data_IF_534889059851
#
_entry.id   IF_534889059851
#
_cell.length_a   1.000
_cell.length_b   1.000
_cell.length_c   1.000
_cell.angle_alpha   90.00
_cell.angle_beta   90.00
_cell.angle_gamma   90.00
#
_symmetry.space_group_name_H-M   'P 1'
#
loop_
_entity.id
_entity.type
_entity.pdbx_description
1 polymer ?
2 non-polymer ?
3 non-polymer ?
4 water ?
#
# COMPACT_ATOMS: atom_id res chain seq x y z
N UNK A 1 31.40 -13.44 44.19
CA UNK A 1 31.41 -12.07 43.60
C UNK A 1 32.59 -11.90 42.62
N UNK A 3 35.40 -9.98 40.61
CA UNK A 3 36.23 -8.95 41.24
C UNK A 3 36.31 -7.64 40.51
N UNK A 4 35.60 -7.53 39.39
CA UNK A 4 35.76 -6.38 38.49
C UNK A 4 35.08 -5.15 39.03
N UNK A 5 35.65 -3.98 38.74
CA UNK A 5 34.98 -2.70 39.02
C UNK A 5 34.36 -2.07 37.79
N UNK A 6 35.20 -1.37 37.01
CA UNK A 6 34.71 -0.42 35.99
C UNK A 6 34.10 -1.07 34.71
N UNK A 7 34.12 -2.41 34.68
CA UNK A 7 33.47 -3.24 33.68
C UNK A 7 31.99 -2.87 33.43
N UNK A 16 22.38 -5.91 24.77
CA UNK A 16 21.55 -6.55 23.76
C UNK A 16 20.13 -5.96 23.69
N UNK A 17 19.50 -6.09 22.54
CA UNK A 17 18.08 -5.77 22.40
C UNK A 17 17.25 -7.04 22.32
N UNK A 18 15.99 -6.97 22.76
CA UNK A 18 15.11 -8.10 22.65
C UNK A 18 14.79 -8.37 21.18
N UNK A 19 14.38 -9.62 20.92
CA UNK A 19 13.86 -10.02 19.64
C UNK A 19 12.50 -9.31 19.40
N UNK A 20 12.27 -8.84 18.19
CA UNK A 20 10.92 -8.39 17.84
C UNK A 20 9.95 -9.56 17.84
N UNK A 21 8.73 -9.31 18.34
CA UNK A 21 7.67 -10.28 18.49
C UNK A 21 6.60 -10.02 17.43
N UNK A 22 6.42 -10.94 16.50
CA UNK A 22 5.23 -10.85 15.64
C UNK A 22 3.97 -10.79 16.44
N UNK A 23 2.97 -10.06 15.99
CA UNK A 23 1.79 -9.87 16.82
C UNK A 23 1.03 -11.20 16.92
N UNK A 24 0.92 -11.80 18.10
CA UNK A 24 0.31 -13.12 18.23
C UNK A 24 -1.21 -13.06 18.06
N UNK A 25 -1.79 -11.86 18.03
CA UNK A 25 -3.21 -11.74 17.74
C UNK A 25 -3.55 -12.28 16.32
N UNK A 26 -2.59 -12.25 15.40
CA UNK A 26 -2.76 -12.80 14.05
C UNK A 26 -2.41 -14.26 14.05
N UNK A 27 -3.46 -15.12 14.10
CA UNK A 27 -3.37 -16.55 14.05
C UNK A 27 -3.06 -16.96 12.63
N UNK A 28 -2.16 -17.89 12.47
CA UNK A 28 -1.81 -18.30 11.10
C UNK A 28 -1.74 -19.79 10.95
N UNK A 29 -2.03 -20.27 9.76
CA UNK A 29 -1.88 -21.68 9.50
C UNK A 29 -1.58 -21.92 8.03
N UNK A 30 -1.24 -23.18 7.74
CA UNK A 30 -0.94 -23.62 6.38
C UNK A 30 -1.63 -24.98 6.20
N UNK A 31 -2.25 -25.19 5.06
CA UNK A 31 -2.85 -26.47 4.74
C UNK A 31 -1.76 -27.33 4.09
N UNK A 32 -2.04 -28.61 3.98
CA UNK A 32 -1.01 -29.50 3.45
C UNK A 32 -0.61 -29.23 2.00
N UNK A 33 -1.51 -28.60 1.24
CA UNK A 33 -1.22 -28.20 -0.15
C UNK A 33 -0.51 -26.85 -0.29
N UNK A 34 -0.12 -26.28 0.84
CA UNK A 34 0.61 -25.03 0.92
C UNK A 34 -0.24 -23.76 0.99
N UNK A 35 -1.55 -23.94 0.95
CA UNK A 35 -2.48 -22.79 1.14
C UNK A 35 -2.28 -22.15 2.51
N UNK A 36 -2.16 -20.82 2.56
CA UNK A 36 -1.90 -20.10 3.82
C UNK A 36 -3.10 -19.34 4.25
N UNK A 37 -3.30 -19.23 5.56
CA UNK A 37 -4.40 -18.40 6.06
C UNK A 37 -3.96 -17.65 7.32
N UNK A 38 -4.61 -16.50 7.54
CA UNK A 38 -4.31 -15.65 8.66
C UNK A 38 -5.63 -15.09 9.17
N UNK A 39 -5.85 -15.14 10.48
CA UNK A 39 -7.09 -14.74 11.07
C UNK A 39 -6.81 -13.78 12.26
N UNK A 40 -7.51 -12.66 12.27
CA UNK A 40 -7.50 -11.75 13.37
C UNK A 40 -8.91 -11.69 13.95
N UNK A 41 -9.13 -12.35 15.10
CA UNK A 41 -10.43 -12.20 15.77
C UNK A 41 -10.50 -10.83 16.46
N UNK A 42 -11.67 -10.16 16.37
CA UNK A 42 -11.82 -8.81 16.90
C UNK A 42 -13.04 -8.74 17.83
N UNK A 43 -12.88 -9.27 19.03
CA UNK A 43 -14.01 -9.17 19.96
C UNK A 43 -14.24 -7.72 20.40
N UNK A 44 -13.25 -6.85 20.26
CA UNK A 44 -13.43 -5.41 20.51
C UNK A 44 -14.27 -4.72 19.43
N UNK A 45 -14.49 -5.39 18.29
CA UNK A 45 -15.36 -4.87 17.23
C UNK A 45 -16.51 -5.88 17.01
N UNK A 46 -17.37 -6.07 18.03
CA UNK A 46 -18.21 -7.23 18.01
C UNK A 46 -19.29 -7.19 16.94
N UNK A 47 -19.65 -5.99 16.49
CA UNK A 47 -20.72 -5.77 15.52
C UNK A 47 -20.24 -5.32 14.13
N UNK A 48 -18.91 -5.21 13.94
CA UNK A 48 -18.38 -4.68 12.71
C UNK A 48 -18.41 -5.79 11.61
N UNK A 49 -18.26 -5.35 10.37
CA UNK A 49 -18.31 -6.26 9.23
C UNK A 49 -17.09 -7.20 9.22
N UNK A 50 -17.30 -8.38 8.66
CA UNK A 50 -16.25 -9.42 8.60
C UNK A 50 -15.58 -9.20 7.29
N UNK A 51 -14.24 -9.00 7.32
CA UNK A 51 -13.48 -8.74 6.10
C UNK A 51 -12.66 -9.97 5.69
N UNK A 52 -12.79 -10.35 4.42
CA UNK A 52 -12.04 -11.47 3.86
C UNK A 52 -11.22 -10.97 2.67
N UNK A 53 -9.97 -11.43 2.57
CA UNK A 53 -9.14 -11.07 1.45
C UNK A 53 -8.44 -12.35 0.99
N UNK A 54 -8.47 -12.63 -0.31
CA UNK A 54 -7.69 -13.72 -0.84
C UNK A 54 -6.69 -13.09 -1.76
N UNK A 55 -5.42 -13.23 -1.40
CA UNK A 55 -4.33 -12.82 -2.31
C UNK A 55 -3.81 -14.02 -3.04
N UNK A 56 -3.76 -13.89 -4.36
CA UNK A 56 -3.16 -14.92 -5.25
C UNK A 56 -1.94 -14.23 -5.86
N UNK A 57 -0.76 -14.83 -5.75
CA UNK A 57 0.46 -14.24 -6.26
C UNK A 57 0.61 -14.45 -7.77
N UNK A 58 -0.39 -13.97 -8.52
CA UNK A 58 -0.46 -14.04 -9.96
C UNK A 58 -0.94 -12.70 -10.45
N UNK A 59 -0.16 -12.09 -11.31
CA UNK A 59 -0.54 -10.81 -11.96
C UNK A 59 -0.04 -10.80 -13.38
N UNK A 60 0.10 -9.62 -13.94
CA UNK A 60 0.47 -9.47 -15.34
C UNK A 60 1.88 -9.89 -15.63
N UNK A 61 2.76 -9.89 -14.63
CA UNK A 61 4.11 -10.40 -14.86
C UNK A 61 4.10 -11.90 -15.18
N UNK A 62 3.03 -12.65 -14.89
CA UNK A 62 2.93 -14.08 -15.22
C UNK A 62 2.57 -14.33 -16.66
N UNK A 63 2.14 -13.28 -17.36
CA UNK A 63 1.64 -13.39 -18.72
C UNK A 63 2.71 -13.34 -19.78
N UNK A 64 2.68 -14.27 -20.70
CA UNK A 64 3.48 -14.15 -21.92
C UNK A 64 2.71 -13.31 -22.92
N UNK A 65 3.26 -13.07 -24.13
CA UNK A 65 2.53 -12.19 -25.01
C UNK A 65 1.28 -12.77 -25.61
N UNK A 66 1.05 -14.07 -25.49
CA UNK A 66 -0.19 -14.69 -25.93
C UNK A 66 -1.24 -14.67 -24.82
N UNK A 67 -0.91 -14.04 -23.69
CA UNK A 67 -1.76 -14.09 -22.47
C UNK A 67 -2.05 -12.73 -21.92
N UNK A 68 -1.83 -11.68 -22.71
CA UNK A 68 -2.00 -10.33 -22.27
C UNK A 68 -3.41 -10.14 -21.76
N UNK A 69 -3.51 -9.63 -20.53
CA UNK A 69 -4.81 -9.32 -19.92
C UNK A 69 -5.48 -10.52 -19.25
N UNK A 70 -4.88 -11.71 -19.36
CA UNK A 70 -5.50 -12.92 -18.78
C UNK A 70 -5.71 -12.80 -17.27
N UNK A 71 -4.73 -12.29 -16.55
CA UNK A 71 -4.88 -12.25 -15.09
C UNK A 71 -5.99 -11.29 -14.69
N UNK A 72 -6.14 -10.22 -15.46
CA UNK A 72 -7.21 -9.24 -15.16
C UNK A 72 -8.60 -9.77 -15.53
N UNK A 73 -8.68 -10.65 -16.52
CA UNK A 73 -9.95 -11.21 -16.99
C UNK A 73 -10.53 -12.25 -16.04
N UNK A 74 -9.65 -13.10 -15.47
CA UNK A 74 -10.09 -14.22 -14.64
C UNK A 74 -11.08 -13.80 -13.57
N UNK A 75 -10.77 -12.74 -12.78
CA UNK A 75 -11.74 -12.44 -11.75
C UNK A 75 -13.08 -11.97 -12.26
N UNK A 76 -13.13 -11.38 -13.46
CA UNK A 76 -14.42 -10.98 -14.00
C UNK A 76 -15.30 -12.22 -14.28
N UNK A 77 -14.67 -13.32 -14.67
CA UNK A 77 -15.38 -14.58 -14.89
C UNK A 77 -16.12 -15.05 -13.60
N UNK A 78 -15.45 -14.95 -12.47
CA UNK A 78 -15.91 -15.33 -11.17
C UNK A 78 -17.17 -14.54 -10.77
N UNK A 79 -17.37 -13.36 -11.39
CA UNK A 79 -18.59 -12.56 -11.17
C UNK A 79 -19.69 -12.88 -12.17
N UNK A 81 -20.36 -16.09 -13.20
CA UNK A 81 -20.96 -17.33 -12.77
C UNK A 81 -20.02 -18.03 -11.82
N UNK A 82 -20.58 -18.75 -10.86
CA UNK A 82 -19.75 -19.48 -9.91
C UNK A 82 -20.38 -20.82 -9.63
N UNK A 83 -19.56 -21.85 -9.65
CA UNK A 83 -20.10 -23.24 -9.71
C UNK A 83 -21.08 -23.58 -8.56
N UNK A 84 -20.89 -23.03 -7.37
CA UNK A 84 -21.70 -23.36 -6.21
C UNK A 84 -22.96 -22.49 -6.10
N UNK A 85 -23.19 -21.64 -7.08
CA UNK A 85 -24.23 -20.61 -6.98
C UNK A 85 -25.20 -20.60 -8.16
N UNK A 86 -26.49 -20.47 -7.89
CA UNK A 86 -27.38 -19.96 -8.93
C UNK A 86 -27.13 -18.46 -9.16
N UNK A 87 -27.54 -17.90 -10.32
CA UNK A 87 -27.48 -16.47 -10.51
C UNK A 87 -28.04 -15.64 -9.30
N UNK A 88 -29.18 -16.09 -8.77
CA UNK A 88 -29.80 -15.40 -7.64
C UNK A 88 -28.94 -15.45 -6.41
N UNK A 89 -28.34 -16.60 -6.14
CA UNK A 89 -27.49 -16.71 -4.96
C UNK A 89 -26.21 -15.86 -5.12
N UNK A 90 -25.67 -15.85 -6.34
CA UNK A 90 -24.43 -15.06 -6.60
C UNK A 90 -24.68 -13.58 -6.43
N UNK A 91 -25.80 -13.12 -6.95
CA UNK A 91 -26.19 -11.72 -6.82
C UNK A 91 -26.43 -11.40 -5.33
N UNK A 92 -27.11 -12.31 -4.61
CA UNK A 92 -27.40 -12.07 -3.18
C UNK A 92 -26.09 -11.88 -2.37
N UNK A 93 -25.09 -12.71 -2.64
CA UNK A 93 -23.82 -12.57 -1.94
C UNK A 93 -23.23 -11.19 -2.17
N UNK A 94 -23.13 -10.79 -3.44
CA UNK A 94 -22.41 -9.58 -3.77
C UNK A 94 -23.18 -8.29 -3.38
N UNK A 95 -24.50 -8.36 -3.33
CA UNK A 95 -25.29 -7.30 -2.76
C UNK A 95 -25.08 -7.08 -1.29
N UNK A 96 -24.51 -8.06 -0.62
CA UNK A 96 -24.25 -7.99 0.81
C UNK A 96 -22.76 -8.20 1.08
N UNK A 97 -21.92 -7.93 0.09
CA UNK A 97 -20.50 -8.23 0.23
C UNK A 97 -19.54 -7.08 0.11
N UNK A 98 -20.07 -5.86 0.14
CA UNK A 98 -19.30 -4.63 0.01
C UNK A 98 -19.36 -3.80 1.31
N UNK A 99 -18.22 -3.27 1.72
CA UNK A 99 -18.12 -2.52 2.99
C UNK A 99 -18.94 -1.22 2.91
N UNK A 100 -19.36 -0.74 4.08
CA UNK A 100 -20.13 0.51 4.14
C UNK A 100 -19.35 1.79 3.80
N UNK A 101 -18.06 1.76 4.03
CA UNK A 101 -17.15 2.83 3.70
C UNK A 101 -15.89 2.24 3.09
N UNK A 102 -15.13 3.07 2.39
CA UNK A 102 -13.91 2.62 1.70
C UNK A 102 -14.19 1.32 0.94
N UNK A 103 -15.31 1.29 0.19
CA UNK A 103 -15.69 0.02 -0.44
C UNK A 103 -14.63 -0.40 -1.41
N UNK A 104 -14.43 -1.71 -1.49
CA UNK A 104 -13.43 -2.27 -2.39
C UNK A 104 -14.10 -2.92 -3.57
N UNK A 105 -13.41 -2.85 -4.70
CA UNK A 105 -13.92 -3.66 -5.80
C UNK A 105 -13.78 -5.14 -5.48
N UNK A 106 -14.53 -5.98 -6.19
CA UNK A 106 -14.44 -7.43 -5.93
C UNK A 106 -13.07 -8.00 -6.12
N UNK A 107 -12.35 -7.48 -7.09
CA UNK A 107 -10.96 -7.86 -7.25
C UNK A 107 -10.16 -6.70 -7.80
N UNK A 108 -8.88 -6.71 -7.42
CA UNK A 108 -7.87 -5.80 -7.87
C UNK A 108 -6.76 -6.63 -8.43
N UNK A 109 -6.33 -6.37 -9.64
CA UNK A 109 -5.19 -7.09 -10.19
C UNK A 109 -4.01 -6.18 -10.46
N UNK A 110 -2.81 -6.72 -10.40
CA UNK A 110 -1.64 -5.90 -10.47
C UNK A 110 -0.54 -6.68 -11.18
N UNK A 111 0.70 -6.22 -11.05
CA UNK A 111 1.83 -6.84 -11.70
C UNK A 111 2.14 -8.20 -11.12
N UNK A 112 2.06 -8.32 -9.78
CA UNK A 112 2.48 -9.53 -9.10
C UNK A 112 1.49 -10.14 -8.15
N UNK A 113 0.26 -9.63 -8.18
CA UNK A 113 -0.81 -10.18 -7.38
C UNK A 113 -2.17 -9.90 -7.95
N UNK A 114 -3.13 -10.72 -7.51
CA UNK A 114 -4.57 -10.46 -7.60
C UNK A 114 -5.15 -10.53 -6.20
N UNK A 115 -6.02 -9.60 -5.85
CA UNK A 115 -6.60 -9.51 -4.51
C UNK A 115 -8.10 -9.55 -4.65
N UNK A 116 -8.73 -10.60 -4.07
CA UNK A 116 -10.19 -10.71 -3.99
C UNK A 116 -10.65 -10.20 -2.63
N UNK A 117 -11.76 -9.44 -2.60
CA UNK A 117 -12.20 -8.81 -1.37
C UNK A 117 -13.69 -8.98 -1.17
N UNK A 118 -14.07 -9.45 0.02
CA UNK A 118 -15.46 -9.50 0.47
C UNK A 118 -15.57 -8.88 1.88
N UNK A 119 -16.68 -8.21 2.14
CA UNK A 119 -16.96 -7.57 3.42
C UNK A 119 -18.40 -7.96 3.75
N UNK A 120 -18.57 -8.76 4.80
CA UNK A 120 -19.84 -9.37 5.11
C UNK A 120 -20.43 -8.71 6.32
N UNK A 121 -21.76 -8.69 6.40
CA UNK A 121 -22.29 -8.20 7.66
C UNK A 121 -21.95 -9.10 8.82
N UNK A 122 -21.97 -8.51 9.99
CA UNK A 122 -21.74 -9.27 11.19
C UNK A 122 -22.88 -10.24 11.46
N UNK A 123 -22.56 -11.35 12.12
CA UNK A 123 -23.60 -12.29 12.56
C UNK A 123 -24.44 -12.86 11.41
N UNK A 124 -23.74 -13.18 10.31
CA UNK A 124 -24.35 -13.82 9.14
C UNK A 124 -23.51 -15.03 8.78
N UNK A 125 -23.69 -16.15 9.50
CA UNK A 125 -22.93 -17.38 9.20
C UNK A 125 -23.23 -17.92 7.81
N UNK A 126 -24.43 -17.65 7.30
CA UNK A 126 -24.79 -18.07 5.99
C UNK A 126 -23.93 -17.38 4.97
N UNK A 127 -23.74 -16.08 5.14
CA UNK A 127 -22.97 -15.32 4.15
C UNK A 127 -21.46 -15.64 4.25
N UNK A 128 -20.99 -15.96 5.45
CA UNK A 128 -19.62 -16.42 5.60
C UNK A 128 -19.42 -17.73 4.82
N UNK A 129 -20.35 -18.67 4.97
CA UNK A 129 -20.29 -19.90 4.18
C UNK A 129 -20.28 -19.59 2.68
N UNK A 130 -21.16 -18.71 2.24
CA UNK A 130 -21.25 -18.34 0.82
C UNK A 130 -19.97 -17.70 0.37
N UNK A 131 -19.42 -16.81 1.18
CA UNK A 131 -18.17 -16.15 0.82
C UNK A 131 -17.03 -17.17 0.61
N UNK A 132 -16.91 -18.08 1.54
CA UNK A 132 -15.88 -19.10 1.40
C UNK A 132 -16.11 -19.98 0.17
N UNK A 133 -17.38 -20.22 -0.18
CA UNK A 133 -17.73 -21.03 -1.33
C UNK A 133 -17.35 -20.27 -2.61
N UNK A 134 -17.61 -18.96 -2.64
CA UNK A 134 -17.28 -18.15 -3.81
C UNK A 134 -15.76 -18.13 -3.97
N UNK A 135 -15.05 -17.96 -2.86
CA UNK A 135 -13.60 -17.85 -2.92
C UNK A 135 -12.97 -19.21 -3.31
N UNK A 136 -13.52 -20.31 -2.81
CA UNK A 136 -13.03 -21.66 -3.22
C UNK A 136 -13.41 -22.06 -4.63
N UNK A 137 -14.59 -21.68 -5.07
CA UNK A 137 -14.96 -21.79 -6.49
C UNK A 137 -13.93 -21.04 -7.34
N UNK A 138 -13.60 -19.81 -6.95
CA UNK A 138 -12.71 -19.02 -7.75
C UNK A 138 -11.27 -19.62 -7.75
N UNK A 139 -10.86 -20.07 -6.57
CA UNK A 139 -9.47 -20.55 -6.35
C UNK A 139 -9.20 -21.81 -7.11
N UNK A 140 -10.19 -22.69 -7.20
CA UNK A 140 -9.99 -24.02 -7.80
C UNK A 140 -10.93 -24.51 -8.85
N UNK A 141 -12.05 -23.83 -9.09
CA UNK A 141 -13.04 -24.32 -10.06
C UNK A 141 -13.66 -23.17 -10.85
N UNK A 142 -12.82 -22.24 -11.23
CA UNK A 142 -13.28 -21.01 -11.95
C UNK A 142 -14.02 -21.40 -13.23
N UNK A 143 -15.13 -20.71 -13.51
CA UNK A 143 -16.00 -21.02 -14.63
C UNK A 143 -15.43 -20.37 -15.88
N UNK A 144 -14.56 -21.07 -16.58
CA UNK A 144 -13.86 -20.53 -17.73
C UNK A 144 -14.42 -21.29 -18.94
N UNK A 145 -15.27 -20.65 -19.70
CA UNK A 145 -15.86 -21.26 -20.86
C UNK A 145 -16.08 -20.23 -21.92
N UNK A 146 -16.42 -20.66 -23.14
CA UNK A 146 -16.74 -19.70 -24.19
C UNK A 146 -17.88 -18.79 -23.74
N UNK A 147 -18.83 -19.38 -23.03
CA UNK A 147 -20.00 -18.67 -22.55
C UNK A 147 -19.67 -17.59 -21.52
N UNK A 148 -18.85 -17.93 -20.52
CA UNK A 148 -18.54 -16.95 -19.49
C UNK A 148 -17.59 -15.86 -20.02
N UNK A 149 -16.67 -16.27 -20.89
CA UNK A 149 -15.73 -15.31 -21.52
C UNK A 149 -16.50 -14.30 -22.38
N UNK A 150 -17.41 -14.77 -23.22
CA UNK A 150 -18.25 -13.89 -24.02
C UNK A 150 -19.04 -12.95 -23.12
N UNK A 151 -19.64 -13.48 -22.05
CA UNK A 151 -20.42 -12.65 -21.14
C UNK A 151 -19.55 -11.56 -20.49
N UNK A 152 -18.37 -11.95 -20.04
CA UNK A 152 -17.45 -11.02 -19.41
C UNK A 152 -17.01 -9.89 -20.34
N UNK A 153 -16.82 -10.19 -21.60
CA UNK A 153 -16.33 -9.21 -22.55
C UNK A 153 -17.44 -8.25 -22.97
N UNK A 154 -18.69 -8.63 -22.70
CA UNK A 154 -19.85 -7.81 -23.06
C UNK A 154 -20.47 -7.05 -21.86
N UNK A 155 -19.78 -6.96 -20.72
CA UNK A 155 -20.29 -6.12 -19.60
C UNK A 155 -20.15 -4.61 -19.86
N UNK A 156 -21.13 -3.83 -19.39
CA UNK A 156 -21.10 -2.38 -19.62
C UNK A 156 -19.98 -1.71 -18.86
N UNK A 157 -19.56 -2.32 -17.76
CA UNK A 157 -18.55 -1.71 -16.90
C UNK A 157 -17.48 -2.71 -16.55
N UNK A 158 -16.42 -2.22 -15.92
CA UNK A 158 -15.30 -3.08 -15.53
C UNK A 158 -15.24 -3.10 -14.05
N UNK A 159 -15.68 -4.22 -13.43
CA UNK A 159 -15.66 -4.22 -11.98
C UNK A 159 -14.28 -4.53 -11.39
N UNK A 160 -13.31 -4.86 -12.23
CA UNK A 160 -11.98 -5.26 -11.76
C UNK A 160 -10.99 -4.09 -11.81
N UNK A 161 -10.44 -3.72 -10.68
CA UNK A 161 -9.55 -2.61 -10.57
C UNK A 161 -8.13 -3.04 -10.77
N UNK A 162 -7.26 -2.05 -10.89
CA UNK A 162 -5.85 -2.33 -10.90
C UNK A 162 -5.12 -1.72 -9.70
N UNK A 163 -3.93 -2.22 -9.41
CA UNK A 163 -3.00 -1.50 -8.54
C UNK A 163 -1.69 -1.29 -9.29
N UNK A 164 -1.18 -0.03 -9.36
CA UNK A 164 -1.81 1.21 -8.98
C UNK A 164 -3.17 1.39 -9.64
N UNK A 165 -3.99 2.22 -9.01
CA UNK A 165 -5.33 2.39 -9.44
C UNK A 165 -5.48 2.97 -10.85
N UNK A 166 -4.51 3.84 -11.23
CA UNK A 166 -4.53 4.41 -12.55
C UNK A 166 -3.17 4.19 -13.22
N UNK A 167 -3.11 3.16 -14.03
CA UNK A 167 -1.83 2.75 -14.68
C UNK A 167 -1.45 3.77 -15.72
N UNK A 168 -2.44 4.53 -16.19
CA UNK A 168 -2.29 5.50 -17.28
C UNK A 168 -1.75 6.89 -16.85
N UNK A 169 -1.64 7.12 -15.56
CA UNK A 169 -1.07 8.37 -15.02
C UNK A 169 0.28 8.66 -15.69
N UNK A 170 0.48 9.87 -16.27
CA UNK A 170 1.85 10.13 -16.78
C UNK A 170 2.99 9.96 -15.74
N UNK A 171 2.72 10.26 -14.49
CA UNK A 171 3.68 9.95 -13.43
C UNK A 171 4.06 8.46 -13.39
N UNK A 172 3.06 7.58 -13.43
CA UNK A 172 3.34 6.17 -13.43
C UNK A 172 4.13 5.72 -14.67
N UNK A 173 3.76 6.22 -15.83
CA UNK A 173 4.49 5.97 -17.08
C UNK A 173 5.93 6.38 -16.96
N UNK A 174 6.18 7.51 -16.32
CA UNK A 174 7.57 7.93 -16.08
C UNK A 174 8.29 7.01 -15.11
N UNK A 175 7.63 6.73 -13.98
CA UNK A 175 8.24 5.96 -12.94
C UNK A 175 8.57 4.54 -13.34
N UNK A 176 7.78 3.97 -14.25
CA UNK A 176 7.95 2.63 -14.79
C UNK A 176 9.21 2.47 -15.66
N UNK A 177 9.77 3.58 -16.15
CA UNK A 177 10.90 3.45 -17.11
C UNK A 177 12.09 2.73 -16.45
N UNK A 178 12.61 1.74 -17.19
CA UNK A 178 13.75 0.98 -16.72
C UNK A 178 13.40 -0.20 -15.87
N UNK A 179 12.09 -0.40 -15.60
CA UNK A 179 11.65 -1.51 -14.78
C UNK A 179 11.28 -2.71 -15.62
N UNK A 180 11.03 -3.82 -14.94
CA UNK A 180 10.54 -5.05 -15.57
C UNK A 180 9.04 -5.05 -15.77
N UNK A 181 8.40 -3.94 -15.44
CA UNK A 181 6.94 -3.84 -15.46
C UNK A 181 6.43 -3.31 -16.78
N UNK A 182 7.35 -2.81 -17.60
CA UNK A 182 7.02 -2.37 -18.96
C UNK A 182 6.42 -3.45 -19.81
N UNK A 183 5.33 -3.11 -20.48
CA UNK A 183 4.62 -4.04 -21.31
C UNK A 183 3.80 -5.08 -20.57
N UNK A 184 3.70 -4.91 -19.26
CA UNK A 184 2.83 -5.69 -18.39
C UNK A 184 1.78 -4.89 -17.68
N UNK A 185 1.20 -3.87 -18.32
CA UNK A 185 0.05 -3.15 -17.75
C UNK A 185 -1.02 -4.13 -17.25
N UNK A 186 -1.41 -4.02 -15.97
CA UNK A 186 -2.27 -5.05 -15.34
C UNK A 186 -3.74 -4.99 -15.73
N UNK A 187 -4.18 -3.92 -16.35
CA UNK A 187 -5.62 -3.82 -16.69
C UNK A 187 -5.85 -3.85 -18.21
N UNK A 188 -4.88 -4.38 -18.97
CA UNK A 188 -4.94 -4.37 -20.47
C UNK A 188 -6.09 -5.26 -20.90
N UNK A 189 -6.87 -4.86 -21.91
CA UNK A 189 -7.85 -5.82 -22.41
C UNK A 189 -7.20 -7.01 -23.13
N UNK A 190 -7.87 -8.13 -23.09
CA UNK A 190 -7.40 -9.32 -23.81
C UNK A 190 -7.50 -9.15 -25.34
N UNK A 191 -6.63 -9.85 -26.07
CA UNK A 191 -6.78 -9.99 -27.54
C UNK A 191 -7.95 -10.88 -27.88
N UNK A 192 -8.81 -10.40 -28.77
CA UNK A 192 -9.94 -11.18 -29.21
C UNK A 192 -9.72 -11.66 -30.65
N UNK A 193 -10.22 -12.85 -30.98
CA UNK A 193 -10.95 -13.83 -30.13
C UNK A 193 -10.03 -14.48 -29.12
N UNK A 194 -10.56 -14.76 -27.94
CA UNK A 194 -9.81 -15.37 -26.84
C UNK A 194 -9.73 -16.85 -27.07
N UNK A 195 -8.53 -17.38 -26.91
CA UNK A 195 -8.31 -18.81 -26.91
C UNK A 195 -8.65 -19.29 -25.51
N UNK A 196 -9.90 -19.74 -25.35
CA UNK A 196 -10.44 -20.09 -24.04
C UNK A 196 -9.60 -21.24 -23.43
N UNK A 197 -9.12 -22.14 -24.29
CA UNK A 197 -8.30 -23.25 -23.79
C UNK A 197 -6.99 -22.74 -23.16
N UNK A 198 -6.39 -21.75 -23.78
CA UNK A 198 -5.14 -21.18 -23.28
C UNK A 198 -5.41 -20.41 -21.99
N UNK A 199 -6.54 -19.75 -21.94
CA UNK A 199 -6.93 -19.06 -20.70
C UNK A 199 -7.06 -20.06 -19.53
N UNK A 200 -7.69 -21.21 -19.77
CA UNK A 200 -7.89 -22.19 -18.71
C UNK A 200 -6.52 -22.73 -18.28
N UNK A 201 -5.64 -22.95 -19.24
CA UNK A 201 -4.31 -23.46 -18.94
C UNK A 201 -3.53 -22.46 -18.08
N UNK A 202 -3.67 -21.18 -18.40
CA UNK A 202 -3.04 -20.11 -17.60
C UNK A 202 -3.55 -20.14 -16.19
N UNK A 203 -4.87 -20.21 -16.05
CA UNK A 203 -5.49 -20.28 -14.73
C UNK A 203 -4.97 -21.44 -13.92
N UNK A 204 -4.87 -22.59 -14.54
CA UNK A 204 -4.42 -23.80 -13.81
C UNK A 204 -2.95 -23.74 -13.44
N UNK A 205 -2.15 -23.14 -14.31
CA UNK A 205 -0.72 -22.96 -14.08
C UNK A 205 -0.45 -22.05 -12.90
N UNK A 206 -1.21 -20.96 -12.82
CA UNK A 206 -0.84 -19.90 -11.91
C UNK A 206 -1.74 -19.80 -10.67
N UNK A 207 -2.92 -20.40 -10.68
CA UNK A 207 -3.76 -20.41 -9.45
C UNK A 207 -3.50 -21.71 -8.72
N UNK A 208 -2.41 -21.71 -7.95
CA UNK A 208 -1.96 -22.86 -7.15
C UNK A 208 -2.00 -22.45 -5.66
N UNK A 209 -2.28 -23.40 -4.74
CA UNK A 209 -2.54 -23.05 -3.33
C UNK A 209 -1.33 -22.47 -2.64
N UNK A 210 -0.14 -22.90 -3.12
CA UNK A 210 1.10 -22.38 -2.56
C UNK A 210 1.38 -20.91 -2.88
N UNK A 211 0.57 -20.32 -3.78
CA UNK A 211 0.66 -18.93 -4.15
C UNK A 211 -0.52 -18.13 -3.57
N UNK A 213 -2.93 -16.75 -0.09
CA UNK A 213 -3.15 -16.50 1.33
C UNK A 213 -4.52 -15.90 1.53
N UNK A 214 -5.27 -16.53 2.43
CA UNK A 214 -6.55 -15.98 2.86
C UNK A 214 -6.42 -15.24 4.19
N UNK A 215 -6.94 -14.02 4.25
CA UNK A 215 -6.93 -13.26 5.48
C UNK A 215 -8.37 -12.99 5.89
N UNK A 216 -8.65 -13.06 7.20
CA UNK A 216 -9.96 -12.82 7.73
C UNK A 216 -9.78 -11.94 8.97
N UNK A 217 -10.57 -10.88 9.03
CA UNK A 217 -10.63 -10.03 10.24
C UNK A 217 -12.07 -9.86 10.67
N UNK A 218 -12.34 -10.12 11.94
CA UNK A 218 -13.69 -9.89 12.43
C UNK A 218 -14.00 -10.65 13.66
N UNK A 219 -15.21 -10.44 14.18
CA UNK A 219 -15.61 -11.09 15.42
C UNK A 219 -16.14 -12.45 15.04
N UNK A 220 -15.23 -13.33 14.68
CA UNK A 220 -15.59 -14.62 14.22
C UNK A 220 -15.24 -15.66 15.28
N UNK A 221 -15.70 -16.89 15.03
CA UNK A 221 -15.40 -18.05 15.85
C UNK A 221 -14.16 -18.70 15.26
N UNK A 222 -13.02 -18.49 15.88
CA UNK A 222 -11.75 -18.87 15.26
C UNK A 222 -11.62 -20.37 15.11
N UNK A 223 -12.28 -21.13 16.01
CA UNK A 223 -12.20 -22.57 15.92
C UNK A 223 -13.01 -23.06 14.72
N UNK A 224 -14.24 -22.59 14.58
CA UNK A 224 -15.03 -23.05 13.44
C UNK A 224 -14.54 -22.52 12.11
N UNK A 225 -14.04 -21.28 12.09
CA UNK A 225 -13.64 -20.75 10.80
C UNK A 225 -12.35 -21.43 10.30
N UNK A 226 -11.42 -21.78 11.20
CA UNK A 226 -10.22 -22.54 10.81
C UNK A 226 -10.70 -23.82 10.15
N UNK A 227 -11.67 -24.51 10.76
CA UNK A 227 -12.16 -25.74 10.18
C UNK A 227 -12.83 -25.53 8.85
N UNK A 228 -13.57 -24.43 8.70
CA UNK A 228 -14.21 -24.15 7.47
C UNK A 228 -13.21 -23.83 6.37
N UNK A 229 -12.18 -23.08 6.75
CA UNK A 229 -11.12 -22.75 5.76
C UNK A 229 -10.46 -24.04 5.27
N UNK A 230 -10.11 -24.93 6.18
CA UNK A 230 -9.52 -26.22 5.76
C UNK A 230 -10.41 -26.99 4.83
N UNK A 231 -11.68 -27.07 5.12
CA UNK A 231 -12.62 -27.83 4.29
C UNK A 231 -12.83 -27.18 2.93
N UNK A 232 -12.78 -25.84 2.84
CA UNK A 232 -12.94 -25.11 1.59
C UNK A 232 -11.75 -25.20 0.67
N UNK A 233 -10.54 -25.16 1.24
CA UNK A 233 -9.35 -24.94 0.42
C UNK A 233 -8.35 -26.09 0.39
N UNK A 234 -8.58 -27.15 1.17
CA UNK A 234 -7.55 -28.19 1.26
C UNK A 234 -7.45 -29.08 0.01
N UNK A 235 -8.46 -29.02 -0.85
CA UNK A 235 -8.51 -29.84 -2.03
C UNK A 235 -7.83 -29.17 -3.24
N UNK A 236 -7.42 -27.90 -3.14
CA UNK A 236 -6.76 -27.22 -4.24
C UNK A 236 -5.48 -27.96 -4.59
N UNK A 237 -5.18 -27.99 -5.88
CA UNK A 237 -4.01 -28.72 -6.40
C UNK A 237 -3.03 -27.80 -7.14
N UNK A 238 -1.81 -28.28 -7.28
CA UNK A 238 -0.80 -27.58 -8.06
C UNK A 238 0.23 -26.94 -7.18
N UNK A 239 1.41 -26.68 -7.76
CA UNK A 239 2.53 -26.11 -7.02
C UNK A 239 3.31 -25.36 -8.08
N UNK A 240 3.86 -24.23 -7.67
CA UNK A 240 4.75 -23.42 -8.49
C UNK A 240 6.13 -24.03 -8.64
N UNK A 241 6.64 -24.16 -9.84
CA UNK A 241 8.05 -24.58 -9.94
C UNK A 241 9.12 -23.51 -9.54
N UNK A 242 8.81 -22.20 -9.72
CA UNK A 242 9.73 -21.07 -9.38
C UNK A 242 9.13 -20.15 -8.28
N UNK A 243 9.98 -19.33 -7.63
CA UNK A 243 9.37 -18.32 -6.73
C UNK A 243 8.39 -17.42 -7.52
N UNK A 244 7.31 -16.98 -6.86
CA UNK A 244 6.41 -16.04 -7.53
C UNK A 244 7.14 -14.76 -7.95
N UNK A 245 6.69 -14.20 -9.05
CA UNK A 245 7.12 -12.89 -9.51
C UNK A 245 6.98 -11.83 -8.44
N UNK A 246 8.00 -10.95 -8.38
CA UNK A 246 8.01 -9.80 -7.53
C UNK A 246 8.22 -8.55 -8.41
N UNK A 247 7.33 -7.61 -8.25
CA UNK A 247 7.39 -6.42 -9.07
C UNK A 247 8.45 -5.51 -8.38
N UNK A 248 9.44 -5.07 -9.17
CA UNK A 248 10.50 -4.12 -8.74
C UNK A 248 10.72 -2.92 -9.73
N UNK A 249 10.88 -1.75 -9.13
CA UNK A 249 11.13 -0.50 -9.93
C UNK A 249 12.62 -0.18 -10.01
N UNK A 250 13.06 0.47 -11.09
CA UNK A 250 14.42 1.04 -11.12
C UNK A 250 14.48 2.28 -10.20
N UNK A 251 15.69 2.71 -9.85
CA UNK A 251 15.75 3.94 -9.05
C UNK A 251 15.19 5.13 -9.83
N UNK A 252 14.60 6.07 -9.12
CA UNK A 252 14.17 7.32 -9.72
C UNK A 252 15.35 8.09 -10.25
N UNK A 253 15.31 8.50 -11.51
CA UNK A 253 16.43 9.32 -11.99
C UNK A 253 16.51 10.66 -11.28
N UNK A 254 17.73 11.24 -11.19
CA UNK A 254 17.91 12.49 -10.48
C UNK A 254 17.46 13.77 -11.21
N UNK A 255 17.30 13.69 -12.53
CA UNK A 255 17.05 14.87 -13.33
C UNK A 255 15.63 15.44 -13.08
N UNK A 256 15.47 16.77 -13.10
CA UNK A 256 14.13 17.33 -12.97
C UNK A 256 13.32 17.00 -14.21
N UNK A 257 12.01 16.88 -14.03
CA UNK A 257 11.14 16.54 -15.14
C UNK A 257 9.81 17.24 -15.05
N UNK A 258 9.26 17.58 -16.21
CA UNK A 258 7.89 18.10 -16.29
C UNK A 258 7.04 17.01 -16.95
N UNK A 259 5.88 16.77 -16.38
CA UNK A 259 4.94 15.76 -16.89
C UNK A 259 3.63 16.45 -17.06
N UNK A 261 -0.25 16.52 -17.44
CA UNK A 261 -1.29 15.72 -16.86
C UNK A 261 -2.66 16.31 -17.24
N UNK A 262 -3.57 15.45 -17.71
CA UNK A 262 -4.85 15.97 -18.22
C UNK A 262 -5.97 16.15 -17.18
N UNK A 263 -5.80 15.71 -15.93
CA UNK A 263 -6.79 15.94 -14.86
C UNK A 263 -6.40 16.98 -13.78
N UNK A 264 -5.16 17.43 -13.79
CA UNK A 264 -4.66 18.44 -12.83
C UNK A 264 -5.40 19.79 -13.00
N UNK A 265 -5.89 20.41 -11.92
CA UNK A 265 -6.43 21.80 -11.99
C UNK A 265 -5.33 22.84 -12.07
N UNK A 266 -4.22 22.55 -11.37
CA UNK A 266 -3.11 23.49 -11.28
C UNK A 266 -1.83 22.66 -11.16
N UNK A 267 -0.68 23.31 -11.07
CA UNK A 267 0.59 22.55 -10.99
C UNK A 267 0.70 21.83 -9.65
N UNK A 268 1.43 20.71 -9.64
CA UNK A 268 1.99 20.21 -8.39
C UNK A 268 3.47 20.03 -8.63
N UNK A 269 4.30 20.77 -7.91
CA UNK A 269 5.70 20.45 -7.85
C UNK A 269 5.97 19.51 -6.69
N UNK A 270 6.55 18.34 -7.00
CA UNK A 270 6.88 17.38 -5.97
C UNK A 270 8.40 17.38 -5.78
N UNK A 271 8.81 17.47 -4.52
CA UNK A 271 10.21 17.33 -4.12
C UNK A 271 10.28 15.92 -3.60
N UNK A 273 12.20 12.00 -2.84
CA UNK A 273 13.36 11.16 -2.54
C UNK A 273 12.94 9.68 -2.69
N UNK A 274 13.79 8.87 -3.31
CA UNK A 274 13.48 7.51 -3.63
C UNK A 274 14.73 6.72 -3.25
N UNK A 275 14.57 5.70 -2.43
CA UNK A 275 15.73 4.91 -1.94
C UNK A 275 15.34 3.45 -1.79
N UNK A 276 16.31 2.54 -1.79
CA UNK A 276 15.96 1.14 -1.58
C UNK A 276 15.40 0.95 -0.18
N UNK A 277 14.36 0.10 -0.04
CA UNK A 277 13.78 -0.23 1.25
C UNK A 277 14.44 -1.47 1.77
N UNK A 278 14.82 -1.45 3.03
CA UNK A 278 15.34 -2.64 3.71
C UNK A 278 14.38 -2.97 4.86
N UNK A 279 13.63 -4.10 4.75
CA UNK A 279 12.73 -4.50 5.85
C UNK A 279 13.41 -4.54 7.21
N UNK A 280 12.63 -4.17 8.21
CA UNK A 280 13.13 -4.01 9.55
C UNK A 280 13.21 -5.41 10.25
N UNK A 281 14.42 -5.85 10.58
CA UNK A 281 14.68 -7.24 11.07
C UNK A 281 14.76 -7.29 12.56
N UNK A 282 15.07 -6.17 13.17
CA UNK A 282 15.42 -6.16 14.56
C UNK A 282 15.19 -4.80 15.14
N UNK A 283 15.35 -4.73 16.46
CA UNK A 283 14.99 -3.55 17.24
C UNK A 283 15.84 -2.34 16.83
N UNK A 285 17.18 -1.69 13.87
CA UNK A 285 16.65 -1.23 12.57
C UNK A 285 15.36 -0.50 12.82
N UNK A 286 14.56 -1.00 13.78
CA UNK A 286 13.30 -0.33 14.07
C UNK A 286 13.54 1.11 14.55
N UNK A 287 14.47 1.25 15.50
CA UNK A 287 14.83 2.55 16.02
C UNK A 287 15.36 3.51 14.93
N UNK A 288 16.19 2.97 14.06
CA UNK A 288 16.71 3.80 12.94
C UNK A 288 15.59 4.25 12.04
N UNK A 289 14.64 3.36 11.73
CA UNK A 289 13.45 3.71 10.92
C UNK A 289 12.65 4.79 11.62
N UNK A 290 12.43 4.64 12.92
CA UNK A 290 11.58 5.59 13.60
C UNK A 290 12.24 6.98 13.65
N UNK A 291 13.57 7.02 13.75
CA UNK A 291 14.28 8.30 13.77
C UNK A 291 14.11 8.98 12.42
N UNK A 292 14.24 8.19 11.37
CA UNK A 292 14.12 8.71 9.99
C UNK A 292 12.71 9.20 9.73
N UNK A 293 11.72 8.37 10.07
CA UNK A 293 10.29 8.72 9.91
C UNK A 293 9.94 10.00 10.68
N UNK A 294 10.44 10.11 11.91
CA UNK A 294 10.09 11.26 12.73
C UNK A 294 10.71 12.56 12.18
N UNK A 295 11.93 12.47 11.65
CA UNK A 295 12.58 13.64 11.00
C UNK A 295 11.71 14.11 9.81
N UNK A 296 11.23 13.17 9.01
CA UNK A 296 10.34 13.49 7.90
C UNK A 296 9.06 14.15 8.40
N UNK A 297 8.49 13.61 9.47
CA UNK A 297 7.28 14.13 10.02
C UNK A 297 7.52 15.54 10.59
N UNK A 298 8.68 15.71 11.23
CA UNK A 298 9.00 16.97 11.88
C UNK A 298 9.09 18.08 10.84
N UNK A 299 9.70 17.77 9.73
CA UNK A 299 9.94 18.73 8.69
C UNK A 299 8.61 19.13 8.10
N UNK A 300 7.71 18.17 7.89
CA UNK A 300 6.46 18.53 7.27
C UNK A 300 5.62 19.36 8.20
N UNK A 301 5.64 18.93 9.45
CA UNK A 301 4.98 19.62 10.52
C UNK A 301 5.44 21.10 10.64
N UNK A 302 6.74 21.30 10.59
CA UNK A 302 7.33 22.63 10.73
C UNK A 302 6.93 23.53 9.58
N UNK A 303 7.05 23.01 8.36
CA UNK A 303 6.69 23.79 7.15
C UNK A 303 5.20 24.12 7.20
N UNK A 304 4.35 23.17 7.59
CA UNK A 304 2.94 23.44 7.68
C UNK A 304 2.65 24.55 8.65
N UNK A 305 3.31 24.53 9.80
CA UNK A 305 3.08 25.56 10.81
C UNK A 305 3.52 26.92 10.27
N UNK A 306 4.68 26.97 9.61
CA UNK A 306 5.21 28.24 9.07
C UNK A 306 4.22 28.77 8.07
N UNK A 307 3.69 27.90 7.22
CA UNK A 307 2.67 28.30 6.23
C UNK A 307 1.39 28.87 6.89
N UNK A 308 0.91 28.23 7.96
CA UNK A 308 -0.29 28.72 8.65
C UNK A 308 -0.03 30.12 9.21
N UNK A 309 1.18 30.40 9.64
CA UNK A 309 1.49 31.72 10.19
C UNK A 309 1.81 32.76 9.11
N UNK A 310 2.37 32.30 7.98
CA UNK A 310 2.85 33.15 6.90
C UNK A 310 2.26 32.75 5.55
N UNK A 311 1.06 33.27 5.26
CA UNK A 311 0.31 32.87 4.08
C UNK A 311 1.14 33.07 2.82
N UNK A 312 1.12 32.05 1.96
CA UNK A 312 1.74 32.07 0.62
C UNK A 312 0.61 31.95 -0.41
N UNK A 313 0.61 32.85 -1.39
CA UNK A 313 -0.48 32.95 -2.40
C UNK A 313 -0.76 31.63 -3.11
N UNK A 314 -1.94 31.04 -2.86
CA UNK A 314 -2.42 29.86 -3.56
C UNK A 314 -1.62 28.57 -3.36
N UNK A 315 -0.91 28.48 -2.24
CA UNK A 315 -0.13 27.26 -1.95
C UNK A 315 -0.90 26.29 -1.09
N UNK A 316 -1.03 25.02 -1.53
CA UNK A 316 -1.45 23.93 -0.67
C UNK A 316 -0.37 22.85 -0.65
N UNK A 317 -0.06 22.36 0.53
CA UNK A 317 1.05 21.44 0.73
C UNK A 317 0.53 20.09 1.08
N UNK A 318 1.19 19.07 0.53
CA UNK A 318 0.88 17.68 0.78
C UNK A 318 2.17 16.96 1.15
N UNK A 319 2.06 15.88 1.91
CA UNK A 319 3.25 15.08 2.23
C UNK A 319 2.92 13.62 2.37
N UNK A 320 3.74 12.74 1.82
CA UNK A 320 3.47 11.34 2.05
C UNK A 320 4.69 10.53 1.79
N UNK A 321 4.65 9.34 2.35
CA UNK A 321 5.69 8.36 2.20
C UNK A 321 4.99 7.09 1.78
N UNK A 322 5.66 6.30 0.99
CA UNK A 322 5.20 4.97 0.70
C UNK A 322 6.37 4.04 0.52
N UNK A 323 6.12 2.77 0.80
CA UNK A 323 7.07 1.71 0.50
C UNK A 323 6.35 0.79 -0.45
N UNK A 324 6.88 0.63 -1.64
CA UNK A 324 6.23 -0.12 -2.69
C UNK A 324 7.32 -0.54 -3.62
N UNK A 325 7.23 -1.77 -4.16
CA UNK A 325 8.25 -2.30 -5.03
C UNK A 325 9.67 -2.22 -4.49
N UNK A 326 9.82 -2.44 -3.18
CA UNK A 326 11.10 -2.51 -2.49
C UNK A 326 11.82 -1.14 -2.50
N UNK A 327 11.07 -0.06 -2.78
CA UNK A 327 11.62 1.32 -2.70
C UNK A 327 10.87 2.12 -1.66
N UNK A 328 11.57 3.01 -0.97
CA UNK A 328 10.92 3.97 -0.05
C UNK A 328 10.84 5.27 -0.83
N UNK A 329 9.65 5.86 -0.92
CA UNK A 329 9.45 7.12 -1.63
C UNK A 329 8.91 8.14 -0.64
N UNK A 330 9.55 9.28 -0.51
CA UNK A 330 9.03 10.27 0.40
C UNK A 330 8.92 11.57 -0.51
N UNK A 331 7.78 12.24 -0.43
CA UNK A 331 7.50 13.40 -1.26
C UNK A 331 6.87 14.55 -0.49
N UNK A 332 7.28 15.77 -0.82
CA UNK A 332 6.60 17.02 -0.44
C UNK A 332 5.96 17.54 -1.68
N UNK A 333 4.63 17.73 -1.62
CA UNK A 333 3.91 18.21 -2.77
C UNK A 333 3.48 19.65 -2.57
N UNK A 334 3.79 20.48 -3.56
CA UNK A 334 3.39 21.86 -3.58
C UNK A 334 2.37 22.04 -4.65
N UNK A 335 1.11 22.22 -4.24
CA UNK A 335 0.04 22.41 -5.21
C UNK A 335 -0.13 23.92 -5.38
N UNK A 336 0.08 24.41 -6.59
CA UNK A 336 0.17 25.83 -6.85
C UNK A 336 -0.17 26.16 -8.28
N UNK A 337 -0.89 27.28 -8.49
CA UNK A 337 -0.94 27.79 -9.86
C UNK A 337 0.46 28.05 -10.39
N UNK A 338 0.63 27.83 -11.68
CA UNK A 338 1.91 28.07 -12.34
C UNK A 338 2.46 29.51 -12.12
N UNK A 339 1.56 30.49 -12.04
CA UNK A 339 1.91 31.90 -11.82
C UNK A 339 2.59 32.12 -10.47
N UNK A 340 2.33 31.21 -9.52
CA UNK A 340 2.89 31.31 -8.17
C UNK A 340 3.94 30.22 -7.88
N UNK A 341 4.28 29.42 -8.88
CA UNK A 341 5.22 28.31 -8.71
C UNK A 341 6.59 28.69 -8.15
N UNK A 342 7.27 29.63 -8.80
CA UNK A 342 8.62 29.98 -8.35
C UNK A 342 8.60 30.54 -6.91
N UNK A 343 7.65 31.40 -6.58
CA UNK A 343 7.54 31.94 -5.23
C UNK A 343 7.27 30.84 -4.19
N UNK A 344 6.37 29.92 -4.53
CA UNK A 344 5.99 28.87 -3.61
C UNK A 344 7.08 27.83 -3.42
N UNK A 346 10.26 28.57 -3.76
CA UNK A 346 11.26 29.33 -2.99
C UNK A 346 10.93 29.31 -1.49
N UNK A 347 9.65 29.48 -1.16
CA UNK A 347 9.16 29.41 0.22
C UNK A 347 9.56 28.09 0.84
N UNK A 348 9.24 26.99 0.18
CA UNK A 348 9.58 25.66 0.73
C UNK A 348 11.11 25.44 0.77
N UNK A 349 11.82 25.80 -0.30
CA UNK A 349 13.26 25.55 -0.40
C UNK A 349 13.99 26.31 0.68
N UNK A 350 13.51 27.49 1.04
CA UNK A 350 14.19 28.21 2.13
C UNK A 350 13.95 27.56 3.47
N UNK A 351 12.79 26.93 3.66
CA UNK A 351 12.56 26.14 4.88
C UNK A 351 13.50 24.92 4.93
N UNK A 352 13.60 24.22 3.82
CA UNK A 352 14.49 23.06 3.78
C UNK A 352 15.99 23.43 4.04
N UNK A 353 16.42 24.55 3.49
CA UNK A 353 17.77 25.03 3.68
C UNK A 353 18.01 25.34 5.16
N UNK A 354 17.05 26.00 5.78
CA UNK A 354 17.17 26.35 7.21
C UNK A 354 17.14 25.10 8.08
N UNK A 355 16.25 24.16 7.78
CA UNK A 355 16.17 22.94 8.56
C UNK A 355 17.40 22.05 8.40
N UNK A 356 17.92 22.00 7.19
CA UNK A 356 19.20 21.30 6.92
C UNK A 356 20.33 21.87 7.78
N UNK A 357 20.42 23.17 7.85
CA UNK A 357 21.54 23.82 8.52
C UNK A 357 21.40 23.79 10.03
N UNK A 358 20.20 24.07 10.52
CA UNK A 358 19.97 24.33 11.93
C UNK A 358 18.94 23.49 12.64
N UNK A 359 18.08 22.81 11.89
CA UNK A 359 17.09 21.96 12.46
C UNK A 359 16.02 22.67 13.24
N UNK A 360 15.42 21.91 14.11
CA UNK A 360 14.38 22.36 15.01
C UNK A 360 15.03 23.13 16.16
N UNK A 361 14.29 24.08 16.70
CA UNK A 361 14.63 24.65 18.00
C UNK A 361 14.29 23.67 19.12
N UNK A 362 14.83 23.92 20.31
CA UNK A 362 14.51 23.07 21.43
C UNK A 362 13.04 23.14 21.73
N UNK A 363 12.45 24.34 21.63
CA UNK A 363 11.02 24.48 21.94
C UNK A 363 10.16 23.71 20.94
N UNK A 364 10.55 23.75 19.66
CA UNK A 364 9.83 23.02 18.61
C UNK A 364 9.93 21.50 18.84
N UNK A 365 11.14 21.05 19.15
CA UNK A 365 11.36 19.65 19.54
C UNK A 365 10.52 19.21 20.72
N UNK A 366 10.51 20.01 21.78
CA UNK A 366 9.74 19.66 22.96
C UNK A 366 8.23 19.58 22.65
N UNK A 367 7.74 20.51 21.80
CA UNK A 367 6.36 20.47 21.32
C UNK A 367 6.04 19.18 20.56
N UNK A 368 6.94 18.85 19.64
CA UNK A 368 6.82 17.64 18.85
C UNK A 368 6.77 16.41 19.75
N UNK A 370 6.04 16.14 23.00
CA UNK A 370 4.77 16.08 23.75
C UNK A 370 3.65 15.47 22.90
N UNK A 371 3.61 15.89 21.64
CA UNK A 371 2.61 15.44 20.69
C UNK A 371 2.78 13.94 20.40
N UNK A 372 4.03 13.51 20.22
CA UNK A 372 4.21 12.08 19.88
C UNK A 372 3.94 11.20 21.09
N UNK A 373 4.28 11.71 22.26
CA UNK A 373 3.98 11.02 23.51
C UNK A 373 2.47 10.93 23.74
N UNK A 374 1.76 11.99 23.37
CA UNK A 374 0.29 11.99 23.45
C UNK A 374 -0.30 10.88 22.57
N UNK A 375 0.14 10.85 21.32
CA UNK A 375 -0.31 9.83 20.38
C UNK A 375 -0.05 8.43 20.86
N UNK A 376 1.13 8.18 21.45
CA UNK A 376 1.41 6.88 22.01
C UNK A 376 0.49 6.55 23.18
N UNK A 377 0.14 7.55 23.98
CA UNK A 377 -0.70 7.30 25.15
C UNK A 377 -2.09 6.84 24.68
N UNK A 378 -2.42 7.23 23.45
CA UNK A 378 -3.74 6.95 22.83
C UNK A 378 -3.74 5.63 22.02
N UNK A 379 -2.61 4.93 21.95
CA UNK A 379 -2.47 3.68 21.18
C UNK A 379 -3.67 2.73 21.28
N UNK A 380 -4.05 2.35 22.50
CA UNK A 380 -5.09 1.37 22.65
C UNK A 380 -6.51 1.94 22.46
N UNK A 381 -6.66 3.25 22.70
CA UNK A 381 -7.92 3.94 22.40
C UNK A 381 -8.12 3.96 20.88
N UNK A 382 -7.08 4.34 20.15
CA UNK A 382 -7.12 4.33 18.69
C UNK A 382 -7.47 2.95 18.15
N UNK A 383 -6.82 1.93 18.67
CA UNK A 383 -7.06 0.56 18.27
C UNK A 383 -8.49 0.14 18.45
N UNK A 384 -9.05 0.46 19.62
CA UNK A 384 -10.44 0.08 19.87
C UNK A 384 -11.44 0.66 18.90
N UNK A 385 -11.10 1.81 18.35
CA UNK A 385 -11.99 2.58 17.47
C UNK A 385 -11.72 2.23 15.99
N UNK A 386 -10.84 1.29 15.74
CA UNK A 386 -10.42 0.97 14.36
C UNK A 386 -11.31 -0.10 13.70
N UNK A 387 -11.95 0.34 12.61
CA UNK A 387 -12.83 -0.48 11.76
C UNK A 387 -12.02 -1.71 11.24
N UNK A 388 -12.69 -2.84 11.20
CA UNK A 388 -12.11 -4.09 10.65
C UNK A 388 -11.47 -3.90 9.27
N UNK A 389 -12.03 -3.07 8.42
CA UNK A 389 -11.36 -2.86 7.12
C UNK A 389 -10.00 -2.15 7.18
N UNK A 390 -9.82 -1.29 8.20
CA UNK A 390 -8.56 -0.63 8.44
C UNK A 390 -7.52 -1.59 9.02
N UNK A 391 -7.96 -2.43 9.98
CA UNK A 391 -7.11 -3.49 10.48
C UNK A 391 -6.62 -4.34 9.31
N UNK A 393 -6.47 -3.56 5.95
CA UNK A 393 -5.57 -2.89 5.02
C UNK A 393 -4.20 -2.70 5.60
N UNK A 394 -4.13 -2.45 6.91
CA UNK A 394 -2.85 -2.34 7.59
C UNK A 394 -2.07 -3.63 7.51
N UNK A 395 -2.76 -4.78 7.75
CA UNK A 395 -2.08 -6.06 7.66
C UNK A 395 -1.57 -6.34 6.24
N UNK A 396 -2.40 -6.10 5.22
CA UNK A 396 -1.96 -6.33 3.83
C UNK A 396 -0.77 -5.43 3.50
N UNK A 397 -0.82 -4.19 3.99
CA UNK A 397 0.31 -3.28 3.73
C UNK A 397 1.57 -3.79 4.38
N UNK A 398 1.44 -4.28 5.60
CA UNK A 398 2.56 -4.88 6.28
C UNK A 398 3.14 -6.06 5.53
N UNK A 399 2.25 -6.91 5.03
CA UNK A 399 2.63 -8.15 4.42
C UNK A 399 3.25 -7.84 3.03
N UNK A 400 2.60 -6.97 2.28
CA UNK A 400 2.96 -6.78 0.85
C UNK A 400 4.19 -5.94 0.71
N UNK A 401 4.37 -4.97 1.61
CA UNK A 401 5.45 -4.00 1.50
C UNK A 401 6.59 -4.32 2.43
N UNK A 402 6.41 -5.35 3.24
CA UNK A 402 7.39 -5.75 4.20
C UNK A 402 7.70 -4.71 5.27
N UNK A 403 6.68 -4.23 5.95
CA UNK A 403 6.81 -3.26 7.03
C UNK A 403 6.25 -3.96 8.30
N UNK A 404 7.15 -4.28 9.22
CA UNK A 404 6.87 -5.27 10.29
C UNK A 404 5.69 -4.95 11.25
N UNK A 405 4.95 -6.00 11.59
CA UNK A 405 3.79 -5.93 12.51
C UNK A 405 4.11 -6.64 13.83
N UNK A 406 4.24 -5.87 14.89
CA UNK A 406 4.72 -6.38 16.15
C UNK A 406 3.64 -6.39 17.23
N UNK A 407 3.82 -7.22 18.26
CA UNK A 407 2.86 -7.23 19.39
C UNK A 407 2.65 -5.83 19.91
N UNK A 408 1.40 -5.45 20.20
CA UNK A 408 1.19 -4.06 20.55
C UNK A 408 1.82 -3.68 21.89
N UNK A 409 1.92 -4.61 22.86
CA UNK A 409 2.61 -4.28 24.08
C UNK A 409 4.09 -4.05 23.83
N UNK A 410 4.67 -4.80 22.90
CA UNK A 410 6.10 -4.57 22.59
C UNK A 410 6.27 -3.24 21.89
N UNK A 411 5.32 -2.91 20.99
CA UNK A 411 5.34 -1.66 20.31
C UNK A 411 5.34 -0.56 21.35
N UNK A 412 4.42 -0.64 22.31
CA UNK A 412 4.28 0.44 23.27
C UNK A 412 5.60 0.68 24.06
N UNK A 413 6.22 -0.41 24.48
CA UNK A 413 7.44 -0.35 25.20
C UNK A 413 8.61 0.19 24.35
N UNK A 414 8.78 -0.39 23.17
CA UNK A 414 9.86 0.07 22.30
C UNK A 414 9.69 1.52 21.85
N UNK A 415 8.46 1.92 21.51
CA UNK A 415 8.16 3.28 21.06
C UNK A 415 8.38 4.27 22.21
N UNK A 416 7.91 3.92 23.41
CA UNK A 416 8.20 4.77 24.59
C UNK A 416 9.71 4.96 24.76
N UNK A 417 10.47 3.90 24.65
CA UNK A 417 11.90 4.03 24.86
C UNK A 417 12.53 4.89 23.78
N UNK A 418 12.08 4.72 22.53
CA UNK A 418 12.53 5.59 21.43
C UNK A 418 12.24 7.09 21.76
N UNK A 419 11.00 7.40 22.10
CA UNK A 419 10.61 8.80 22.33
C UNK A 419 11.39 9.35 23.54
N UNK A 420 11.56 8.55 24.60
CA UNK A 420 12.20 9.11 25.79
C UNK A 420 13.69 9.29 25.60
N UNK A 421 14.27 8.50 24.70
CA UNK A 421 15.69 8.51 24.43
C UNK A 421 16.14 9.54 23.40
N UNK A 422 15.24 9.94 22.52
CA UNK A 422 15.61 10.82 21.43
C UNK A 422 16.00 12.23 21.90
N UNK A 423 17.11 12.72 21.41
CA UNK A 423 17.55 14.10 21.68
C UNK A 423 17.37 15.05 20.50
N UNK A 424 17.35 16.35 20.80
CA UNK A 424 17.35 17.35 19.72
C UNK A 424 18.47 17.11 18.75
N UNK A 425 19.68 16.90 19.27
CA UNK A 425 20.84 16.71 18.44
C UNK A 425 20.68 15.56 17.46
N UNK A 426 20.08 14.48 17.95
CA UNK A 426 19.87 13.27 17.14
C UNK A 426 18.86 13.55 16.06
N UNK A 427 17.72 14.15 16.46
CA UNK A 427 16.70 14.44 15.43
C UNK A 427 17.25 15.46 14.42
N UNK A 428 17.95 16.49 14.89
CA UNK A 428 18.51 17.47 13.94
C UNK A 428 19.57 16.91 13.00
N UNK A 429 20.41 15.99 13.49
CA UNK A 429 21.36 15.30 12.62
C UNK A 429 20.66 14.52 11.52
N UNK A 430 19.59 13.80 11.90
CA UNK A 430 18.77 13.02 10.95
C UNK A 430 18.17 13.97 9.90
N UNK A 431 17.66 15.10 10.35
CA UNK A 431 17.14 16.11 9.42
C UNK A 431 18.22 16.58 8.45
N UNK A 432 19.39 16.87 8.99
CA UNK A 432 20.48 17.36 8.18
C UNK A 432 20.85 16.30 7.14
N UNK A 433 20.99 15.05 7.60
CA UNK A 433 21.36 13.94 6.70
C UNK A 433 20.35 13.73 5.57
N UNK A 434 19.09 13.69 5.91
CA UNK A 434 18.01 13.54 4.92
C UNK A 434 18.02 14.66 3.90
N UNK A 435 18.17 15.88 4.38
CA UNK A 435 18.08 17.02 3.49
C UNK A 435 19.39 17.30 2.76
N UNK A 436 20.42 16.55 3.09
CA UNK A 436 21.71 16.66 2.39
C UNK A 436 21.76 15.72 1.16
N UNK A 437 20.72 14.93 1.01
CA UNK A 437 20.55 14.13 -0.19
C UNK A 437 19.71 14.98 -1.15
N UNK A 438 20.17 15.18 -2.38
CA UNK A 438 19.47 16.08 -3.30
C UNK A 438 18.06 15.55 -3.52
N UNK A 439 17.09 16.44 -3.50
CA UNK A 439 15.75 16.10 -3.94
C UNK A 439 15.73 15.96 -5.46
N UNK A 440 14.63 15.34 -5.94
CA UNK A 440 14.32 15.23 -7.33
C UNK A 440 13.07 16.05 -7.58
N UNK A 441 13.14 16.99 -8.52
CA UNK A 441 12.01 17.85 -8.82
C UNK A 441 11.12 17.26 -9.88
N UNK A 442 9.87 17.01 -9.52
CA UNK A 442 8.91 16.45 -10.46
C UNK A 442 7.74 17.42 -10.57
N UNK A 443 7.58 18.05 -11.71
CA UNK A 443 6.54 19.07 -11.92
C UNK A 443 5.45 18.47 -12.75
N UNK A 445 2.15 19.41 -14.77
CA UNK A 445 1.38 20.53 -15.31
C UNK A 445 0.04 20.08 -15.90
N UNK A 446 -0.98 20.96 -15.83
CA UNK A 446 -2.27 20.62 -16.53
C UNK A 446 -2.10 20.56 -18.02
N UNK A 447 -2.85 19.69 -18.70
CA UNK A 447 -2.86 19.71 -20.18
C UNK A 447 -3.18 21.12 -20.69
N UNK A 448 -2.47 21.56 -21.72
CA UNK A 448 -2.62 22.88 -22.32
C UNK A 448 -1.79 24.01 -21.74
N UNK A 449 -1.17 23.78 -20.58
CA UNK A 449 -0.34 24.82 -19.95
C UNK A 449 1.04 24.84 -20.59
N UNK A 450 1.55 26.02 -20.97
CA UNK A 450 2.88 26.11 -21.56
C UNK A 450 3.91 25.42 -20.67
N UNK A 451 4.74 24.56 -21.27
CA UNK A 451 5.75 23.81 -20.53
C UNK A 451 6.64 24.74 -19.74
N UNK A 452 6.81 24.41 -18.46
CA UNK A 452 7.77 25.12 -17.61
C UNK A 452 9.15 24.51 -17.88
N UNK A 453 10.13 25.37 -17.96
CA UNK A 453 11.53 24.97 -18.09
C UNK A 453 12.03 24.51 -16.74
N UNK A 454 12.05 23.19 -16.52
CA UNK A 454 12.39 22.68 -15.20
C UNK A 454 13.88 22.71 -14.92
N UNK A 455 14.70 22.84 -15.95
CA UNK A 455 16.12 23.04 -15.74
C UNK A 455 16.35 24.39 -15.09
N UNK A 456 15.65 25.44 -15.56
CA UNK A 456 15.74 26.77 -14.97
C UNK A 456 15.23 26.72 -13.53
N UNK A 457 14.15 25.99 -13.31
CA UNK A 457 13.56 25.91 -11.98
C UNK A 457 14.57 25.25 -11.03
N UNK A 458 15.23 24.21 -11.54
CA UNK A 458 16.25 23.49 -10.81
C UNK A 458 17.43 24.39 -10.41
N UNK A 459 17.84 25.28 -11.32
CA UNK A 459 18.91 26.24 -11.02
C UNK A 459 18.54 27.18 -9.87
N UNK A 460 17.31 27.71 -9.90
CA UNK A 460 16.77 28.56 -8.84
C UNK A 460 16.78 27.81 -7.51
N UNK A 461 16.28 26.59 -7.53
CA UNK A 461 16.26 25.72 -6.37
C UNK A 461 17.67 25.47 -5.86
N UNK A 462 18.58 25.13 -6.76
CA UNK A 462 19.97 24.90 -6.34
C UNK A 462 20.58 26.12 -5.64
N UNK A 463 20.20 27.30 -6.10
CA UNK A 463 20.70 28.54 -5.48
C UNK A 463 20.33 28.63 -4.01
N UNK A 464 19.09 28.26 -3.69
CA UNK A 464 18.60 28.34 -2.30
C UNK A 464 19.23 27.28 -1.44
N UNK A 466 22.18 25.93 -1.82
CA UNK A 466 23.60 26.25 -1.57
C UNK A 466 23.73 27.00 -0.24
#
# INVERSE_FOLDING_TARGET
>A
LXVGGLLLAAASNNVQAEALQPDPAWQQGKLDNGFSWQLLATPQRPSDRIELRLIVNTGSLSENTQEVGFAHLLPRLALXSSASFTPAQLQSLWQQGIDNERPLPPAITSYDFTLYSLSLPNNRPDLLKDALAWLSDTAGNLAVSEQTVNAALNTATDPIATFPQNIQEPWWRYRLKGSSLIGHDPGQPVTQPVDVEKLKQFYQQWYTPDAXTLYVVGNVDSRSIAAQISKAFSELKGKRTAPAAVATLAPLPPEPVSLXNEQAAQDTLSLXWDTPWHPIQDSXALSRYWRSDLAREALFWHIKQVLEKNNQKNLKLGFDCRVQYQRAQCAIHLNTPVENLTANXTFVARELAALRANGLSQAEFDALXTQKNDQLSKLFATYARTDTDILXSQRLRSQQSGVVDIAPEQYQKLRQAFLSGLTLAELNRELKQQLSQDTTLVLXQPKGEPEVNVKALQEIYNGIXAPQTVAEEEVAPAEAVETAPVXPTTAQ
#
